data_IF_409101048360
#
_entry.id   IF_409101048360
#
_cell.length_a   1.000
_cell.length_b   1.000
_cell.length_c   1.000
_cell.angle_alpha   90.00
_cell.angle_beta   90.00
_cell.angle_gamma   90.00
#
_symmetry.space_group_name_H-M   'P 1'
#
loop_
_entity.id
_entity.type
_entity.pdbx_description
1 polymer ?
#
# COMPACT_ATOMS: atom_id res chain seq x y z
N UNK A 1 6.20 -45.54 -24.97
CA UNK A 1 6.79 -44.25 -24.52
C UNK A 1 5.73 -43.89 -24.59
N UNK A 2 5.49 -42.66 -23.55
CA UNK A 2 4.60 -41.36 -23.23
C UNK A 2 5.09 -40.61 -24.46
N UNK A 3 3.28 -40.41 -24.94
CA UNK A 3 3.41 -38.75 -25.68
C UNK A 3 3.82 -37.72 -25.19
N UNK A 4 4.94 -37.26 -25.50
CA UNK A 4 5.34 -36.03 -24.75
C UNK A 4 4.75 -34.64 -25.45
N UNK A 5 3.56 -34.11 -25.06
CA UNK A 5 2.95 -32.79 -25.56
C UNK A 5 4.60 -31.83 -25.76
N UNK A 6 4.25 -31.37 -27.12
CA UNK A 6 5.28 -30.22 -27.40
C UNK A 6 4.66 -29.17 -26.57
N UNK A 7 6.05 -28.06 -25.80
CA UNK A 7 6.34 -27.43 -24.88
C UNK A 7 6.86 -26.39 -25.36
N UNK A 8 6.52 -25.05 -25.51
CA UNK A 8 7.64 -23.64 -25.96
C UNK A 8 7.87 -22.93 -25.29
N UNK A 9 9.05 -22.08 -25.11
CA UNK A 9 9.48 -21.01 -24.13
C UNK A 9 9.41 -19.72 -24.84
N UNK A 10 9.90 -18.65 -23.84
CA UNK A 10 10.09 -17.66 -24.17
C UNK A 10 11.11 -17.50 -25.46
N UNK A 11 12.05 -18.11 -25.69
CA UNK A 11 13.20 -17.76 -26.57
C UNK A 11 13.20 -19.11 -27.77
N UNK A 12 11.72 -19.56 -27.78
CA UNK A 12 11.53 -20.97 -29.00
C UNK A 12 10.51 -19.67 -29.87
N UNK A 13 10.28 -18.91 -30.00
CA UNK A 13 9.44 -17.59 -30.92
C UNK A 13 9.48 -16.51 -31.01
N UNK A 14 9.36 -16.00 -31.83
CA UNK A 14 9.14 -14.40 -32.23
C UNK A 14 8.01 -13.79 -32.38
N UNK A 15 7.41 -12.79 -31.89
CA UNK A 15 6.46 -11.73 -33.01
C UNK A 15 6.75 -11.28 -34.21
N UNK A 16 5.87 -11.70 -34.95
CA UNK A 16 5.39 -11.22 -36.29
C UNK A 16 5.26 -9.53 -36.74
N UNK A 17 6.04 -8.76 -36.83
CA UNK A 17 5.72 -7.14 -37.07
C UNK A 17 4.74 -7.24 -37.96
N UNK A 18 3.68 -6.11 -37.53
CA UNK A 18 2.52 -6.26 -38.46
C UNK A 18 2.62 -4.31 -38.43
N UNK A 19 1.82 -3.60 -39.50
CA UNK A 19 1.87 -2.34 -39.63
C UNK A 19 1.02 -1.68 -38.34
N UNK A 20 1.66 -0.58 -37.67
CA UNK A 20 0.93 -0.16 -36.64
C UNK A 20 0.52 1.55 -36.74
N UNK A 21 -0.13 2.27 -36.60
CA UNK A 21 -0.86 3.22 -37.09
C UNK A 21 -0.31 3.80 -35.37
N UNK A 22 0.46 3.21 -34.68
CA UNK A 22 0.08 3.49 -32.91
C UNK A 22 1.68 4.00 -32.92
N UNK A 23 2.28 5.11 -32.40
CA UNK A 23 3.60 5.14 -31.56
C UNK A 23 3.80 4.49 -30.14
N UNK A 24 5.08 4.38 -29.47
CA UNK A 24 5.68 3.08 -28.76
C UNK A 24 4.95 4.53 -27.77
N UNK A 25 5.51 5.34 -27.57
CA UNK A 25 4.93 6.45 -26.49
C UNK A 25 3.12 6.59 -26.34
N UNK A 26 2.45 6.55 -27.56
CA UNK A 26 0.66 6.50 -27.54
C UNK A 26 0.12 5.06 -26.85
N UNK A 27 1.00 3.76 -27.01
CA UNK A 27 0.87 2.66 -26.17
C UNK A 27 0.39 2.97 -24.69
N UNK A 28 -1.41 2.07 -24.77
CA UNK A 28 -1.69 2.40 -23.09
C UNK A 28 -1.17 1.00 -23.06
N UNK A 29 -0.68 1.24 -21.41
CA UNK A 29 -0.13 -0.24 -20.90
C UNK A 29 -0.86 -0.59 -19.57
N UNK A 30 -2.25 -0.44 -19.28
CA UNK A 30 -3.00 -0.25 -18.37
C UNK A 30 -3.53 -1.53 -18.66
N UNK A 31 -3.62 -2.57 -17.35
CA UNK A 31 -3.70 -3.93 -17.61
C UNK A 31 -4.63 -3.97 -16.29
N UNK A 32 -5.70 -5.42 -16.51
CA UNK A 32 -6.13 -5.49 -15.02
C UNK A 32 -5.38 -6.62 -14.58
N UNK A 33 -5.21 -6.99 -12.91
CA UNK A 33 -4.97 -7.82 -12.56
C UNK A 33 -6.18 -8.78 -11.61
N UNK A 34 -7.02 -7.94 -11.61
CA UNK A 34 -8.70 -8.56 -11.90
C UNK A 34 -9.60 -7.97 -11.94
N UNK A 35 -10.97 -8.32 -11.70
CA UNK A 35 -11.85 -7.44 -12.28
C UNK A 35 -11.91 -6.32 -11.32
N UNK A 36 -11.71 -6.08 -10.60
CA UNK A 36 -11.90 -4.59 -9.27
C UNK A 36 -10.62 -3.88 -9.54
N UNK A 37 -9.08 -4.85 -10.28
CA UNK A 37 -7.71 -3.84 -9.39
C UNK A 37 -7.59 -3.51 -11.05
N UNK A 38 -7.48 -2.52 -11.44
CA UNK A 38 -6.96 -2.18 -12.45
C UNK A 38 -5.26 -1.48 -12.07
N UNK A 39 -4.09 -1.82 -13.16
CA UNK A 39 -3.12 -1.49 -12.96
C UNK A 39 -3.09 -0.36 -14.35
N UNK A 40 -1.49 0.89 -13.71
CA UNK A 40 -1.69 1.65 -15.03
C UNK A 40 0.06 0.73 -15.82
N UNK A 41 0.57 -0.07 -14.91
CA UNK A 41 1.32 -0.77 -16.10
C UNK A 41 1.53 -2.36 -15.83
N UNK A 42 1.49 -3.19 -16.62
CA UNK A 42 1.13 -5.21 -16.38
C UNK A 42 2.48 -5.61 -15.73
N UNK A 43 3.04 -5.03 -14.68
CA UNK A 43 3.83 -5.09 -13.40
C UNK A 43 3.68 -4.92 -11.98
N UNK A 44 4.06 -6.73 -11.86
CA UNK A 44 3.47 -7.30 -10.29
C UNK A 44 4.80 -7.72 -9.94
N UNK A 45 5.00 -7.23 -8.68
CA UNK A 45 6.64 -7.69 -8.05
C UNK A 45 6.36 -8.77 -7.07
N UNK A 46 7.34 -10.17 -6.97
CA UNK A 46 7.63 -11.18 -6.69
C UNK A 46 7.33 -10.89 -4.87
N UNK A 47 6.32 -12.71 -4.46
CA UNK A 47 6.40 -12.23 -3.33
C UNK A 47 7.36 -13.32 -2.68
N UNK A 48 8.78 -12.56 -3.02
CA UNK A 48 10.06 -13.02 -2.20
C UNK A 48 10.54 -12.09 -1.09
N UNK A 49 11.14 -12.48 -0.26
CA UNK A 49 11.97 -11.49 0.76
C UNK A 49 12.84 -10.47 0.10
N UNK A 50 13.83 -10.57 -0.52
CA UNK A 50 14.67 -10.59 -1.43
C UNK A 50 14.32 -9.82 -2.45
N UNK A 51 13.18 -9.08 -2.61
CA UNK A 51 12.48 -8.61 -3.17
C UNK A 51 11.32 -7.33 -2.99
N UNK A 52 10.29 -8.13 -2.46
CA UNK A 52 9.14 -7.21 -2.07
C UNK A 52 9.17 -6.90 -0.88
N UNK A 53 9.83 -5.98 -0.27
CA UNK A 53 9.17 -5.35 0.93
C UNK A 53 8.42 -4.17 0.88
N UNK A 54 8.10 -2.98 1.91
CA UNK A 54 7.82 -1.89 1.92
C UNK A 54 7.96 -1.02 0.37
N UNK A 55 9.62 -0.70 0.89
CA UNK A 55 9.83 0.27 -0.39
C UNK A 55 9.72 -0.26 -1.83
N UNK A 56 10.32 -1.39 -2.25
CA UNK A 56 9.33 -1.53 -3.41
C UNK A 56 8.54 -1.84 -3.88
N UNK A 57 7.31 -1.83 -2.43
CA UNK A 57 5.67 -2.28 -2.82
C UNK A 57 5.07 -0.64 -3.03
N UNK A 58 6.04 0.51 -2.26
CA UNK A 58 6.00 1.85 -2.75
C UNK A 58 6.43 2.65 -3.96
N UNK A 59 7.32 1.99 -4.53
CA UNK A 59 7.90 2.36 -5.90
C UNK A 59 7.27 2.04 -7.36
N UNK A 60 7.01 0.49 -7.12
CA UNK A 60 6.04 0.10 -8.13
C UNK A 60 5.02 0.61 -7.97
N UNK A 61 3.94 0.78 -7.08
CA UNK A 61 3.29 1.38 -7.11
C UNK A 61 2.74 2.26 -7.63
N UNK A 62 3.97 3.77 -7.45
CA UNK A 62 4.02 4.66 -7.66
C UNK A 62 4.08 5.09 -9.41
N UNK A 63 4.84 4.13 -9.64
CA UNK A 63 5.03 3.81 -11.14
C UNK A 63 3.83 3.47 -12.08
N UNK A 64 2.86 2.45 -11.20
CA UNK A 64 1.55 2.10 -11.62
C UNK A 64 1.51 0.57 -11.79
N UNK A 65 2.18 0.20 -11.53
CA UNK A 65 2.14 -1.36 -10.81
C UNK A 65 1.43 -1.50 -9.54
N UNK A 66 1.79 -3.16 -9.20
CA UNK A 66 1.48 -3.18 -7.65
C UNK A 66 2.67 -4.48 -6.77
N UNK A 67 2.87 -4.25 -5.91
CA UNK A 67 3.74 -4.53 -4.89
C UNK A 67 3.12 -5.84 -4.02
N UNK A 68 3.81 -7.10 -4.56
CA UNK A 68 3.22 -8.19 -3.08
C UNK A 68 4.42 -8.57 -2.24
N UNK A 69 4.05 -7.92 -0.75
CA UNK A 69 5.13 -8.59 0.16
C UNK A 69 4.85 -10.12 0.80
N UNK A 70 5.84 -10.38 0.86
CA UNK A 70 6.45 -11.48 0.99
C UNK A 70 5.68 -11.70 2.97
N UNK A 71 5.63 -13.62 2.70
CA UNK A 71 5.45 -13.93 4.03
C UNK A 71 6.64 -14.36 4.60
N UNK A 72 7.73 -14.11 4.73
CA UNK A 72 9.33 -14.81 5.22
C UNK A 72 9.35 -14.12 6.20
N UNK A 73 7.96 -13.72 7.56
CA UNK A 73 7.87 -13.11 8.53
C UNK A 73 6.85 -12.93 9.78
N UNK A 74 6.83 -12.35 10.77
CA UNK A 74 5.64 -12.50 11.65
C UNK A 74 4.48 -12.03 10.50
N UNK A 75 2.89 -12.14 11.46
CA UNK A 75 1.97 -11.84 10.41
C UNK A 75 1.58 -10.34 11.04
N UNK A 76 2.50 -10.26 12.02
CA UNK A 76 2.10 -8.24 12.37
C UNK A 76 3.48 -7.49 12.07
N UNK A 77 4.97 -8.02 11.61
CA UNK A 77 5.76 -7.72 10.36
C UNK A 77 4.90 -7.05 9.04
N UNK A 78 4.52 -8.69 8.80
CA UNK A 78 4.03 -8.07 7.11
C UNK A 78 3.14 -7.04 7.06
N UNK A 79 2.25 -7.13 8.03
CA UNK A 79 1.18 -6.25 8.62
C UNK A 79 1.45 -4.22 8.31
N UNK A 80 2.39 -4.76 8.93
CA UNK A 80 3.15 -2.97 9.61
C UNK A 80 3.81 -2.52 7.98
N UNK A 81 4.50 -3.68 7.38
CA UNK A 81 4.60 -3.58 5.80
C UNK A 81 3.80 -2.46 5.07
N UNK A 82 2.74 -3.57 4.75
CA UNK A 82 1.23 -2.99 3.91
C UNK A 82 0.71 -2.13 4.59
N UNK A 83 0.35 -1.74 5.88
CA UNK A 83 -0.26 -0.47 6.35
C UNK A 83 1.48 0.78 5.91
N UNK A 84 2.71 0.72 6.07
CA UNK A 84 3.60 1.56 5.60
C UNK A 84 3.28 1.98 4.62
N UNK A 85 2.87 1.00 3.36
CA UNK A 85 2.43 1.18 1.89
C UNK A 85 1.34 2.21 1.84
N UNK A 86 -0.24 1.22 2.10
CA UNK A 86 -1.09 2.31 2.55
C UNK A 86 -1.09 3.64 2.62
N UNK A 87 -0.28 4.36 3.69
CA UNK A 87 0.21 5.26 4.68
C UNK A 87 0.96 6.15 3.78
N UNK A 88 1.65 5.41 2.71
CA UNK A 88 2.64 6.29 2.05
C UNK A 88 2.82 7.74 1.57
N UNK A 89 1.60 7.55 0.67
CA UNK A 89 0.51 8.63 -0.13
C UNK A 89 -1.22 8.83 0.02
N UNK A 90 -1.32 9.22 1.53
CA UNK A 90 -2.64 9.48 1.56
C UNK A 90 -2.93 11.09 1.22
N UNK A 91 -3.37 11.57 0.23
CA UNK A 91 -3.53 12.85 0.05
C UNK A 91 -4.49 13.59 1.26
N UNK A 92 -5.17 12.70 2.17
CA UNK A 92 -5.72 13.78 3.28
C UNK A 92 -5.38 12.62 4.28
N UNK A 93 -4.42 12.59 5.78
CA UNK A 93 -4.40 11.69 6.49
C UNK A 93 -5.54 11.86 7.28
N UNK A 94 -6.59 10.91 7.40
CA UNK A 94 -7.89 10.87 8.61
C UNK A 94 -7.81 10.96 9.85
N UNK A 95 -6.99 9.68 9.98
CA UNK A 95 -6.25 9.48 11.96
C UNK A 95 -4.77 10.00 12.00
N UNK A 96 -4.04 11.26 12.10
CA UNK A 96 -3.46 11.84 12.07
C UNK A 96 -3.12 11.34 13.32
N UNK A 97 -1.74 10.92 13.41
CA UNK A 97 -1.17 11.07 14.95
C UNK A 97 -0.96 12.17 14.94
N UNK A 98 -1.60 12.31 16.82
CA UNK A 98 -1.67 13.93 17.85
C UNK A 98 -1.10 13.48 18.83
N UNK A 99 -0.88 14.84 19.53
CA UNK A 99 -0.16 15.03 21.14
C UNK A 99 -0.83 15.85 22.19
N UNK A 100 -0.88 16.12 23.26
CA UNK A 100 -1.55 16.86 24.19
C UNK A 100 -0.41 18.53 24.21
N UNK A 101 -0.94 19.47 24.57
CA UNK A 101 -0.46 20.12 24.95
C UNK A 101 0.61 20.37 26.61
N UNK A 102 0.43 19.30 27.10
CA UNK A 102 0.84 18.86 28.42
C UNK A 102 1.77 17.89 28.54
N UNK A 103 1.97 16.85 27.10
CA UNK A 103 3.62 16.42 27.20
C UNK A 103 4.66 17.22 26.99
N UNK A 104 5.73 16.40 26.93
CA UNK A 104 6.83 17.67 26.98
C UNK A 104 7.45 17.32 25.59
N UNK A 105 8.74 18.39 25.69
CA UNK A 105 9.59 18.34 24.07
C UNK A 105 10.01 16.89 24.29
N UNK A 106 10.54 16.26 25.25
CA UNK A 106 11.23 14.64 25.22
C UNK A 106 10.21 13.86 24.62
N UNK A 107 9.39 14.19 25.45
CA UNK A 107 8.14 12.67 24.97
C UNK A 107 7.94 12.83 23.22
N UNK A 108 7.94 14.14 22.81
CA UNK A 108 7.97 14.89 21.49
C UNK A 108 8.38 14.09 21.04
N UNK A 109 9.99 14.34 20.79
CA UNK A 109 11.21 13.66 20.23
C UNK A 109 10.81 12.21 20.21
N UNK A 110 10.89 11.30 21.24
CA UNK A 110 10.99 9.87 21.12
C UNK A 110 9.71 9.68 20.52
N UNK A 111 8.20 10.21 20.15
CA UNK A 111 7.24 9.62 19.43
C UNK A 111 8.59 10.17 17.89
N UNK A 112 8.18 11.04 17.74
CA UNK A 112 9.57 11.24 16.24
C UNK A 112 10.25 10.36 16.15
N UNK A 113 11.10 9.96 16.81
CA UNK A 113 12.47 8.99 16.30
C UNK A 113 11.54 7.46 16.17
N UNK A 114 10.27 7.43 17.10
CA UNK A 114 9.90 5.96 17.04
C UNK A 114 8.87 5.77 15.17
N UNK A 115 8.26 7.21 15.06
CA UNK A 115 7.06 7.29 14.26
C UNK A 115 7.70 7.40 12.77
N UNK A 116 8.69 8.22 12.71
CA UNK A 116 9.47 8.44 11.79
C UNK A 116 8.81 9.78 11.33
N UNK A 117 7.89 10.52 12.01
CA UNK A 117 6.95 11.93 11.43
C UNK A 117 7.53 13.53 11.93
N UNK A 118 7.78 13.93 11.03
CA UNK A 118 7.90 15.43 11.30
C UNK A 118 7.17 16.69 12.46
N UNK A 119 6.02 16.35 12.33
CA UNK A 119 4.98 17.05 12.58
C UNK A 119 3.67 16.47 12.86
N UNK A 120 2.91 17.24 14.27
CA UNK A 120 1.86 16.46 15.13
C UNK A 120 0.68 17.44 15.48
N UNK A 121 -0.56 17.88 15.20
CA UNK A 121 -1.28 17.96 15.25
C UNK A 121 -1.75 18.11 17.72
N UNK A 122 -1.77 19.11 17.95
CA UNK A 122 -1.65 19.49 19.04
C UNK A 122 -3.24 19.44 19.40
N UNK A 123 -3.97 18.39 20.18
CA UNK A 123 -5.22 18.29 20.21
C UNK A 123 -5.56 18.08 22.27
N UNK A 124 -6.76 18.83 22.18
CA UNK A 124 -7.25 18.91 23.91
C UNK A 124 -8.54 17.47 23.60
N UNK A 125 -9.16 18.05 25.02
CA UNK A 125 -10.13 17.03 25.06
C UNK A 125 -11.14 17.71 23.46
N UNK A 126 -11.75 16.08 23.97
CA UNK A 126 -12.81 15.68 22.76
C UNK A 126 -12.23 15.26 21.34
N UNK A 127 -10.69 16.05 20.92
CA UNK A 127 -10.60 16.04 19.54
C UNK A 127 -10.40 17.39 19.51
N UNK A 128 -10.44 18.41 20.17
CA UNK A 128 -10.64 19.96 19.69
C UNK A 128 -8.92 20.09 19.16
N UNK A 129 -8.70 20.60 18.33
CA UNK A 129 -7.61 21.22 17.79
C UNK A 129 -7.14 22.56 18.84
N UNK A 130 -5.90 22.46 19.36
CA UNK A 130 -5.51 23.64 19.97
C UNK A 130 -4.37 23.94 19.23
N UNK A 131 -3.68 23.28 18.21
CA UNK A 131 -2.51 24.00 17.79
C UNK A 131 -1.54 23.01 16.75
N UNK A 132 -0.41 23.30 16.39
CA UNK A 132 0.65 22.13 15.94
C UNK A 132 2.26 22.66 16.13
N UNK A 133 2.26 21.09 16.33
CA UNK A 133 4.16 21.05 17.07
C UNK A 133 4.85 20.46 15.81
N UNK A 134 6.01 21.23 15.46
CA UNK A 134 6.85 20.50 14.28
C UNK A 134 8.33 20.07 14.50
N UNK A 135 9.14 19.08 13.80
CA UNK A 135 10.72 18.83 14.48
C UNK A 135 11.24 20.54 14.27
N UNK A 136 10.66 21.38 13.48
CA UNK A 136 11.61 23.02 13.55
C UNK A 136 11.29 23.43 14.68
N UNK A 137 10.26 23.12 15.35
CA UNK A 137 9.98 24.26 16.61
C UNK A 137 10.79 23.45 17.73
N UNK A 138 11.03 22.30 17.89
CA UNK A 138 12.22 21.83 18.52
C UNK A 138 13.33 21.05 18.59
N UNK A 139 13.93 21.62 17.25
CA UNK A 139 14.86 20.96 16.64
C UNK A 139 16.09 21.89 17.90
N UNK A 140 16.29 23.31 18.53
CA UNK A 140 16.89 23.76 18.86
C UNK A 140 16.43 23.77 20.74
N UNK A 141 15.75 23.26 21.04
CA UNK A 141 15.10 22.95 22.54
C UNK A 141 16.40 22.09 23.10
N UNK A 142 16.79 23.01 24.24
CA UNK A 142 18.32 22.25 24.95
C UNK A 142 17.36 21.33 26.16
N UNK A 143 16.25 21.73 26.72
CA UNK A 143 15.29 21.47 27.90
C UNK A 143 14.52 20.53 27.11
N UNK A 144 14.55 19.44 27.62
CA UNK A 144 13.32 18.26 27.13
C UNK A 144 11.71 18.14 28.44
N UNK A 145 12.05 18.72 29.19
CA UNK A 145 11.44 19.08 30.37
C UNK A 145 9.94 20.27 29.76
N UNK A 146 10.17 20.90 29.19
CA UNK A 146 9.64 21.87 28.50
C UNK A 146 7.94 21.44 27.83
N UNK A 147 6.78 22.19 28.08
CA UNK A 147 5.87 21.52 27.27
C UNK A 147 5.31 22.31 26.09
N UNK A 148 4.94 21.05 25.26
CA UNK A 148 4.74 21.60 23.94
C UNK A 148 3.58 23.14 23.76
N UNK A 149 3.04 23.31 24.75
CA UNK A 149 2.34 24.50 24.92
C UNK A 149 3.08 25.59 24.82
N UNK A 150 4.39 25.19 25.01
CA UNK A 150 5.35 26.83 24.95
C UNK A 150 5.99 26.91 23.87
N UNK A 151 5.78 25.72 22.93
CA UNK A 151 6.78 25.48 21.62
C UNK A 151 5.33 25.22 20.29
N UNK A 152 4.65 24.99 20.41
CA UNK A 152 3.77 24.76 19.36
C UNK A 152 3.47 26.15 18.70
N UNK A 153 2.71 26.54 17.58
CA UNK A 153 2.29 27.41 16.62
C UNK A 153 0.47 27.09 17.45
N UNK A 154 0.10 28.32 18.11
CA UNK A 154 -1.14 27.96 18.56
C UNK A 154 -2.52 27.99 17.59
N UNK A 155 -3.72 27.84 18.00
CA UNK A 155 -4.86 27.61 16.90
C UNK A 155 -5.12 29.16 16.20
N UNK A 156 -4.56 30.30 17.17
CA UNK A 156 -4.63 31.82 16.88
C UNK A 156 -4.13 31.89 15.79
N UNK A 157 -3.12 31.39 15.88
CA UNK A 157 -1.93 31.50 14.06
C UNK A 157 -1.90 30.59 13.34
N UNK A 158 -2.39 29.15 13.54
CA UNK A 158 -2.83 28.37 12.66
C UNK A 158 -3.57 28.10 12.08
N UNK A 159 -3.29 27.76 10.62
CA UNK A 159 -3.98 27.84 9.48
C UNK A 159 -4.94 26.85 9.39
N UNK A 160 -5.73 26.54 9.18
CA UNK A 160 -6.74 25.16 8.85
C UNK A 160 -7.64 25.45 8.10
N UNK A 161 -8.31 24.40 7.52
CA UNK A 161 -8.88 23.86 6.18
C UNK A 161 -10.14 23.08 6.90
N UNK A 162 -11.29 23.46 6.45
CA UNK A 162 -12.77 22.23 6.30
C UNK A 162 -12.55 20.70 6.44
N UNK A 163 -13.11 20.05 6.54
CA UNK A 163 -13.04 18.29 6.68
C UNK A 163 -12.91 17.98 4.90
N UNK A 164 -13.99 18.79 4.35
CA UNK A 164 -13.86 18.49 2.63
C UNK A 164 -13.05 19.60 1.58
N UNK A 165 -11.97 20.04 2.21
CA UNK A 165 -11.12 20.86 1.19
C UNK A 165 -10.62 20.19 0.44
N UNK A 166 -10.45 20.33 -1.22
CA UNK A 166 -10.20 20.32 -1.91
C UNK A 166 -8.36 20.54 -2.20
N UNK A 167 -7.65 19.04 -2.45
CA UNK A 167 -6.32 18.85 -2.72
C UNK A 167 -5.79 20.11 -3.65
N UNK A 168 -6.20 20.71 -4.77
CA UNK A 168 -6.10 22.01 -5.45
C UNK A 168 -6.04 23.01 -4.50
N UNK A 169 -7.20 23.06 -3.80
CA UNK A 169 -7.63 24.24 -2.49
C UNK A 169 -6.13 24.00 -1.51
N UNK A 170 -6.07 22.98 -0.91
CA UNK A 170 -4.82 22.98 0.08
C UNK A 170 -3.90 22.99 -0.62
N UNK A 171 -3.23 23.04 -1.45
CA UNK A 171 -2.03 23.20 -2.43
C UNK A 171 -1.95 24.73 -2.34
N UNK A 172 -3.11 25.38 -3.02
CA UNK A 172 -3.00 26.96 -2.71
C UNK A 172 -3.17 27.38 -1.48
N UNK A 173 -3.50 27.25 -0.62
CA UNK A 173 -3.77 27.19 0.81
C UNK A 173 -1.86 27.08 1.43
N UNK A 174 -1.68 25.80 1.45
CA UNK A 174 -0.12 26.01 2.01
C UNK A 174 0.97 26.70 1.00
N UNK A 175 0.92 26.80 -0.33
CA UNK A 175 1.36 27.92 -1.06
C UNK A 175 1.65 28.89 -0.64
N UNK A 176 0.75 29.42 -0.46
CA UNK A 176 0.21 30.92 -0.23
C UNK A 176 0.75 31.26 1.44
N UNK A 177 0.46 30.50 2.65
CA UNK A 177 0.94 30.22 3.74
C UNK A 177 2.15 29.82 4.22
N UNK A 178 2.76 29.45 2.92
CA UNK A 178 4.38 29.03 3.34
C UNK A 178 4.23 27.67 4.27
N UNK A 179 3.20 26.84 4.55
CA UNK A 179 3.47 26.14 5.26
C UNK A 179 3.51 24.81 4.82
N UNK A 180 3.62 23.60 5.45
CA UNK A 180 3.87 22.18 5.03
C UNK A 180 3.19 21.54 5.13
N UNK A 181 2.22 21.73 5.91
CA UNK A 181 1.54 20.51 6.82
C UNK A 181 -0.08 21.61 7.16
N UNK A 182 -1.38 21.03 6.65
CA UNK A 182 -3.06 21.58 6.92
C UNK A 182 -3.46 20.94 7.59
N UNK A 183 -3.98 21.44 8.85
CA UNK A 183 -4.95 20.41 9.56
C UNK A 183 -6.61 20.79 9.28
N UNK A 184 -7.29 19.97 9.06
CA UNK A 184 -8.40 19.81 8.72
C UNK A 184 -9.52 19.94 9.67
N UNK A 185 -10.07 20.98 10.07
CA UNK A 185 -11.54 20.82 11.23
C UNK A 185 -12.88 20.54 10.86
N UNK A 186 -13.65 19.79 11.24
CA UNK A 186 -14.97 19.76 11.77
C UNK A 186 -15.87 21.27 11.56
N UNK A 187 -16.55 22.08 11.54
CA UNK A 187 -17.28 22.67 12.54
C UNK A 187 -17.86 23.53 13.51
N UNK A 188 -17.03 22.44 14.16
CA UNK A 188 -16.84 22.27 15.60
C UNK A 188 -15.31 22.38 16.14
N UNK A 189 -14.55 22.39 15.02
CA UNK A 189 -13.27 22.75 15.62
C UNK A 189 -12.35 21.46 15.60
N UNK A 190 -12.95 20.32 15.71
CA UNK A 190 -13.10 19.03 15.74
C UNK A 190 -11.85 18.57 14.75
N UNK A 191 -10.54 18.05 15.17
CA UNK A 191 -9.62 17.40 14.14
C UNK A 191 -10.42 16.28 13.06
N UNK A 192 -10.31 16.51 11.78
CA UNK A 192 -10.73 15.38 11.17
C UNK A 192 -9.73 14.84 10.03
N UNK A 193 -8.72 15.36 9.94
CA UNK A 193 -7.53 15.05 9.20
C UNK A 193 -6.83 15.96 9.24
N UNK A 194 -5.32 15.99 8.15
CA UNK A 194 -4.35 16.25 7.86
C UNK A 194 -3.51 15.88 6.60
N UNK A 195 -3.42 17.68 5.71
CA UNK A 195 -2.69 17.15 4.38
C UNK A 195 -1.34 17.64 4.34
N UNK A 196 -0.79 17.10 3.68
CA UNK A 196 0.91 17.34 3.68
C UNK A 196 1.49 18.04 2.34
N UNK A 197 2.29 18.98 2.12
CA UNK A 197 3.07 19.61 0.82
C UNK A 197 3.85 18.19 0.42
N UNK A 198 4.18 17.40 0.78
CA UNK A 198 4.95 16.45 0.63
C UNK A 198 4.15 15.53 -0.20
N UNK A 199 2.80 15.04 0.39
CA UNK A 199 1.76 14.22 -0.16
C UNK A 199 1.47 14.90 -1.26
N UNK A 200 0.91 16.26 -1.36
CA UNK A 200 0.73 16.90 -2.95
C UNK A 200 1.70 16.97 -4.07
N UNK A 201 3.09 16.87 -3.69
CA UNK A 201 3.90 16.89 -4.55
C UNK A 201 4.24 15.24 -4.89
N UNK A 202 4.04 14.57 -3.95
CA UNK A 202 4.29 12.66 -4.80
C UNK A 202 3.24 12.81 -5.48
N UNK A 203 1.85 13.29 -5.67
CA UNK A 203 0.61 12.73 -6.47
C UNK A 203 0.70 13.85 -7.95
N UNK A 204 2.00 14.91 -7.73
CA UNK A 204 2.00 15.81 -9.26
C UNK A 204 3.30 14.65 -9.81
N UNK A 205 4.37 14.37 -9.12
CA UNK A 205 4.88 13.46 -9.67
C UNK A 205 4.79 11.86 -10.08
N UNK A 206 4.07 11.83 -9.45
CA UNK A 206 3.53 10.48 -10.21
C UNK A 206 1.93 10.22 -10.72
N UNK A 207 1.75 10.64 -11.76
CA UNK A 207 0.89 10.77 -12.52
C UNK A 207 0.16 9.36 -12.83
N UNK A 208 0.91 7.91 -12.75
CA UNK A 208 0.42 6.85 -13.64
C UNK A 208 0.25 5.31 -11.91
N UNK A 209 0.53 6.84 -10.49
CA UNK A 209 0.68 5.75 -9.53
C UNK A 209 -0.62 5.09 -9.44
N UNK A 210 -0.56 3.89 -9.15
CA UNK A 210 -1.79 2.61 -8.62
C UNK A 210 -2.49 2.79 -7.46
N UNK A 211 -3.48 3.77 -7.35
CA UNK A 211 -4.37 3.71 -6.10
C UNK A 211 -5.19 3.21 -6.29
N UNK A 212 -5.99 2.95 -5.12
CA UNK A 212 -7.39 2.08 -4.23
C UNK A 212 -8.18 3.64 -4.91
N UNK A 213 -9.39 3.55 -4.18
CA UNK A 213 -10.37 4.05 -4.30
C UNK A 213 -10.35 5.57 -3.18
N UNK A 214 -9.84 5.21 -2.38
CA UNK A 214 -9.64 6.19 -1.35
C UNK A 214 -8.33 6.57 -1.39
N UNK A 215 -7.36 6.91 -2.31
CA UNK A 215 -6.40 7.18 -3.46
C UNK A 215 -5.10 7.16 -2.39
N UNK A 216 -5.14 5.63 -1.69
CA UNK A 216 -3.85 5.08 -1.17
C UNK A 216 -3.18 4.45 -2.03
N UNK A 217 -1.79 4.08 -2.32
CA UNK A 217 -1.26 3.32 -2.97
C UNK A 217 -1.92 1.98 -2.68
N UNK A 218 -1.71 0.99 -4.11
CA UNK A 218 -2.00 -0.76 -4.01
C UNK A 218 -1.04 -1.14 -3.66
N UNK A 219 -1.49 -2.46 -2.64
CA UNK A 219 -0.48 -2.86 -1.69
C UNK A 219 -1.30 -5.25 -2.24
N UNK A 220 -0.39 -5.90 -2.20
CA UNK A 220 -0.79 -7.55 -2.54
C UNK A 220 -0.07 -7.25 -1.52
N UNK A 221 -0.68 -8.73 -0.35
CA UNK A 221 0.48 -9.63 0.06
C UNK A 221 0.22 -10.97 0.48
N UNK A 222 0.95 -11.57 0.71
CA UNK A 222 1.38 -13.07 0.38
C UNK A 222 0.41 -14.03 1.42
N UNK A 223 0.45 -15.20 1.37
CA UNK A 223 -0.83 -16.05 2.24
C UNK A 223 -0.22 -17.61 1.82
N UNK A 224 -0.06 -17.76 3.04
CA UNK A 224 0.61 -19.63 2.48
C UNK A 224 -0.89 -20.45 3.05
N UNK A 225 -0.50 -21.67 3.07
CA UNK A 225 -1.43 -22.93 2.93
C UNK A 225 -1.73 -23.32 4.23
N UNK A 226 -0.73 -22.49 4.98
CA UNK A 226 -0.77 -23.18 6.62
C UNK A 226 -2.03 -22.86 7.16
N UNK A 227 -1.77 -23.51 8.51
CA UNK A 227 -2.99 -23.46 9.63
C UNK A 227 -3.43 -21.92 10.22
N UNK A 228 -1.84 -21.17 10.01
CA UNK A 228 -2.16 -19.23 10.17
C UNK A 228 -2.22 -18.38 9.50
N UNK A 229 -3.02 -19.14 8.01
CA UNK A 229 -3.65 -18.77 6.89
C UNK A 229 -5.29 -17.61 6.99
N UNK A 230 -5.67 -17.76 7.55
CA UNK A 230 -7.07 -17.10 7.87
C UNK A 230 -6.49 -16.41 8.56
N UNK A 231 -6.02 -16.04 9.54
CA UNK A 231 -5.47 -15.09 10.99
C UNK A 231 -4.75 -14.39 9.90
N UNK A 232 -3.57 -14.42 9.90
CA UNK A 232 -2.98 -13.82 8.69
C UNK A 232 -3.42 -12.96 7.88
N UNK A 233 -4.65 -13.54 6.84
CA UNK A 233 -5.02 -12.97 5.83
C UNK A 233 -5.93 -11.77 6.16
N UNK A 234 -6.05 -11.74 7.44
CA UNK A 234 -7.37 -10.73 8.62
C UNK A 234 -6.37 -9.62 8.96
N UNK A 235 -5.39 -10.23 8.97
CA UNK A 235 -4.58 -9.47 9.87
C UNK A 235 -4.20 -8.00 9.21
N UNK A 236 -3.78 -9.16 7.42
CA UNK A 236 -2.97 -7.64 6.43
C UNK A 236 -4.40 -7.73 5.78
N UNK A 237 -5.90 -7.62 5.95
CA UNK A 237 -6.97 -7.59 5.29
C UNK A 237 -7.07 -6.08 5.81
N UNK A 238 -7.10 -6.07 7.50
CA UNK A 238 -7.21 -5.30 8.42
C UNK A 238 -6.24 -3.75 8.89
N UNK A 239 -4.69 -4.10 7.55
CA UNK A 239 -3.92 -3.26 7.71
C UNK A 239 -4.29 -2.41 5.98
N UNK A 240 -5.27 -3.20 5.81
CA UNK A 240 -5.61 -2.36 3.95
C UNK A 240 -4.84 -3.04 2.98
N UNK A 241 -4.88 -4.50 2.98
CA UNK A 241 -3.75 -4.80 1.64
C UNK A 241 -5.20 -5.08 0.74
N UNK A 242 -5.18 -4.81 -0.94
CA UNK A 242 -5.44 -4.50 -1.59
C UNK A 242 -6.41 -5.92 -2.44
N UNK A 243 -4.85 -6.89 -2.33
CA UNK A 243 -5.48 -8.56 -2.42
C UNK A 243 -4.26 -9.15 -1.98
N UNK A 244 -4.95 -10.63 -1.94
CA UNK A 244 -4.50 -11.59 -1.43
C UNK A 244 -3.60 -12.51 -2.17
N UNK A 245 -2.35 -12.99 -2.16
CA UNK A 245 -1.72 -14.24 -3.13
C UNK A 245 -1.22 -15.45 -2.52
N UNK A 246 -2.22 -15.95 -2.34
CA UNK A 246 -1.47 -17.50 -2.13
C UNK A 246 -0.30 -17.85 -2.56
N UNK A 247 0.46 -18.07 -1.65
CA UNK A 247 1.56 -18.58 -1.97
C UNK A 247 2.51 -19.97 -1.29
N UNK A 248 2.15 -21.13 -2.83
CA UNK A 248 2.37 -22.65 -2.62
C UNK A 248 3.17 -22.77 -4.21
N UNK A 249 4.10 -24.13 -4.24
CA UNK A 249 4.59 -24.69 -5.17
C UNK A 249 3.84 -24.67 -6.21
N UNK A 250 2.79 -25.60 -6.15
CA UNK A 250 1.80 -25.77 -7.12
C UNK A 250 0.25 -25.37 -5.92
N UNK A 251 -0.55 -24.62 -6.98
CA UNK A 251 -1.84 -24.28 -6.83
C UNK A 251 -3.02 -25.59 -6.74
N UNK A 252 -3.07 -25.88 -7.41
CA UNK A 252 -3.78 -27.22 -7.88
C UNK A 252 -4.21 -28.51 -7.00
N UNK A 253 -4.55 -28.06 -5.82
CA UNK A 253 -4.72 -28.73 -4.85
C UNK A 253 -5.95 -28.80 -3.67
N UNK A 254 -5.98 -29.63 -3.51
CA UNK A 254 -7.60 -29.52 -2.70
C UNK A 254 -7.52 -28.26 -1.30
N UNK A 255 -6.35 -28.51 -0.69
CA UNK A 255 -5.64 -27.89 0.02
C UNK A 255 -6.04 -26.10 -0.13
N UNK A 256 -5.05 -25.69 -1.08
CA UNK A 256 -5.45 -24.55 -1.86
C UNK A 256 -6.80 -24.01 -2.29
N UNK A 257 -7.93 -25.15 -2.67
CA UNK A 257 -9.10 -24.69 -3.33
C UNK A 257 -9.88 -24.28 -1.49
N UNK A 258 -9.52 -25.14 -0.48
CA UNK A 258 -9.86 -25.03 0.60
C UNK A 258 -10.10 -23.64 1.22
N UNK A 259 -8.78 -23.25 1.11
CA UNK A 259 -8.04 -22.04 1.39
C UNK A 259 -8.43 -20.52 0.69
N UNK A 260 -8.38 -20.93 -0.23
CA UNK A 260 -9.50 -19.90 -1.35
C UNK A 260 -10.58 -19.57 -0.55
N UNK A 261 -11.65 -20.39 -0.78
CA UNK A 261 -12.97 -20.80 0.65
C UNK A 261 -12.86 -19.75 1.54
N UNK A 262 -12.02 -20.23 2.45
CA UNK A 262 -11.87 -19.45 3.63
C UNK A 262 -11.45 -18.11 3.57
N UNK A 263 -10.44 -17.78 2.61
CA UNK A 263 -10.17 -16.54 2.46
C UNK A 263 -11.43 -15.52 2.01
N UNK A 264 -12.41 -16.45 1.08
CA UNK A 264 -13.05 -15.49 0.34
C UNK A 264 -14.25 -15.14 1.51
N UNK A 265 -14.45 -16.13 2.67
CA UNK A 265 -15.65 -15.38 3.87
C UNK A 265 -15.05 -14.24 4.31
N UNK A 266 -13.47 -13.90 4.73
CA UNK A 266 -13.10 -12.50 5.28
C UNK A 266 -13.28 -11.43 5.03
N UNK A 267 -14.43 -11.43 3.71
CA UNK A 267 -14.83 -10.09 2.56
C UNK A 267 -14.49 -10.08 1.28
N UNK A 268 -14.74 -9.22 0.71
CA UNK A 268 -14.72 -8.73 -1.00
C UNK A 268 -12.79 -8.98 -1.36
N UNK A 269 -12.18 -8.65 -0.36
CA UNK A 269 -10.81 -8.37 -0.87
C UNK A 269 -10.42 -9.77 -1.83
N UNK A 270 -9.72 -9.59 -3.04
CA UNK A 270 -9.42 -10.62 -4.09
C UNK A 270 -8.28 -11.17 -3.45
N UNK A 271 -8.44 -12.58 -4.57
CA UNK A 271 -8.01 -13.53 -3.72
C UNK A 271 -7.13 -14.33 -5.02
N UNK A 272 -5.52 -13.85 -4.91
CA UNK A 272 -4.99 -14.64 -6.42
C UNK A 272 -4.62 -15.99 -5.99
N UNK A 273 -4.40 -16.65 -6.35
CA UNK A 273 -4.45 -18.55 -6.50
C UNK A 273 -3.38 -18.84 -8.02
N UNK A 274 -2.73 -19.83 -7.52
CA UNK A 274 -1.30 -20.46 -8.00
C UNK A 274 -0.63 -21.14 -7.26
N UNK A 275 0.55 -21.85 -7.99
CA UNK A 275 0.60 -22.09 -9.34
C UNK A 275 0.17 -22.82 -10.26
N UNK A 276 -0.35 -22.69 -11.35
CA UNK A 276 -0.64 -23.76 -11.84
C UNK A 276 -0.54 -23.57 -13.58
N UNK A 277 -0.01 -24.89 -14.32
CA UNK A 277 0.01 -25.12 -15.94
C UNK A 277 -0.86 -25.97 -16.37
N UNK A 278 -2.06 -25.89 -16.28
CA UNK A 278 -2.84 -26.44 -16.51
C UNK A 278 -4.50 -25.90 -16.99
N UNK A 279 -5.18 -26.06 -17.98
CA UNK A 279 -6.13 -25.71 -18.11
C UNK A 279 -7.32 -26.21 -16.74
N UNK A 280 -7.35 -27.22 -16.46
CA UNK A 280 -7.74 -27.89 -15.34
C UNK A 280 -7.90 -27.40 -13.94
N UNK A 281 -6.34 -27.17 -13.71
CA UNK A 281 -6.02 -26.24 -12.51
C UNK A 281 -6.47 -24.74 -12.28
N UNK A 282 -6.34 -24.22 -13.49
CA UNK A 282 -6.99 -22.83 -13.59
C UNK A 282 -8.49 -22.78 -13.71
N UNK A 283 -9.21 -23.66 -14.06
CA UNK A 283 -10.61 -23.47 -13.99
C UNK A 283 -11.17 -23.96 -12.72
N UNK A 284 -10.42 -25.29 -12.14
CA UNK A 284 -11.10 -25.10 -10.54
C UNK A 284 -10.32 -24.10 -9.62
N UNK A 285 -9.32 -23.72 -9.63
CA UNK A 285 -9.01 -22.55 -8.84
C UNK A 285 -10.28 -21.24 -8.83
N UNK A 286 -10.72 -21.39 -10.32
CA UNK A 286 -11.41 -20.41 -10.64
C UNK A 286 -12.75 -20.60 -9.95
N UNK A 287 -13.35 -21.31 -10.18
CA UNK A 287 -14.21 -22.16 -9.46
C UNK A 287 -14.23 -22.32 -7.83
N UNK A 288 -13.31 -22.31 -7.39
CA UNK A 288 -13.04 -21.98 -6.04
C UNK A 288 -13.47 -20.98 -5.56
N UNK A 289 -12.87 -19.79 -6.51
CA UNK A 289 -13.66 -18.00 -5.99
C UNK A 289 -11.78 -17.27 -6.24
N UNK A 290 -10.93 -18.21 -6.77
CA UNK A 290 -9.79 -17.48 -6.69
C UNK A 290 -10.55 -15.98 -8.03
N UNK A 291 -10.32 -14.88 -8.18
CA UNK A 291 -9.92 -13.67 -8.27
C UNK A 291 -9.15 -13.09 -9.78
N UNK A 292 -8.03 -14.26 -9.68
CA UNK A 292 -6.91 -14.39 -10.53
C UNK A 292 -6.02 -15.16 -10.42
N UNK A 293 -5.56 -15.84 -11.66
CA UNK A 293 -5.03 -16.81 -11.30
C UNK A 293 -2.91 -16.94 -11.99
N UNK A 294 -2.80 -17.08 -10.88
CA UNK A 294 -0.90 -17.20 -11.41
C UNK A 294 -0.62 -18.33 -11.97
N UNK A 295 0.45 -18.35 -13.00
CA UNK A 295 0.49 -19.61 -13.77
C UNK A 295 2.04 -19.21 -13.87
N UNK A 296 2.88 -20.59 -13.67
CA UNK A 296 4.13 -20.98 -14.07
C UNK A 296 4.65 -22.19 -12.87
N UNK A 297 4.88 -23.20 -13.08
CA UNK A 297 5.67 -24.23 -12.11
C UNK A 297 6.90 -24.15 -13.03
N UNK A 298 7.89 -24.27 -11.88
CA UNK A 298 9.59 -24.06 -12.86
C UNK A 298 10.26 -23.12 -13.22
N UNK A 299 9.60 -22.36 -14.15
CA UNK A 299 10.68 -21.45 -15.10
C UNK A 299 11.09 -20.09 -14.35
N UNK A 300 11.28 -20.55 -13.07
CA UNK A 300 11.59 -19.45 -11.78
C UNK A 300 12.99 -19.52 -11.96
N UNK A 301 14.05 -18.34 -12.30
CA UNK A 301 15.47 -18.83 -12.66
C UNK A 301 16.36 -19.06 -11.28
N UNK A 302 15.84 -19.23 -9.88
CA UNK A 302 16.50 -19.80 -8.99
C UNK A 302 15.56 -21.26 -8.85
N UNK A 303 14.31 -21.64 -9.31
CA UNK A 303 13.75 -22.64 -9.29
C UNK A 303 14.21 -23.40 -9.60
N UNK A 304 14.40 -24.71 -8.73
CA UNK A 304 14.90 -26.14 -8.93
C UNK A 304 13.71 -27.44 -9.56
N UNK A 305 12.44 -26.71 -9.50
CA UNK A 305 11.32 -28.03 -9.30
C UNK A 305 11.22 -28.89 -11.21
N UNK A 306 12.26 -28.41 -11.70
CA UNK A 306 12.34 -28.78 -13.30
C UNK A 306 13.74 -29.65 -13.14
N UNK A 307 14.51 -29.56 -12.07
CA UNK A 307 16.02 -30.40 -12.43
C UNK A 307 15.58 -31.70 -10.94
N UNK A 308 15.05 -31.59 -10.00
CA UNK A 308 14.45 -32.62 -8.78
C UNK A 308 13.09 -33.39 -9.39
#
# INVERSE_FOLDING_TARGET
MAQISLGLSFDDVLLTPQMSAVLPGEADLKSDLTRDIGLNIPVVSAAMDTVSESDLAIALAQEGGIGVIHRNNTIEDQSAMVLKVKRSESAVIHEPYTVSKDQTVGELRFIMNEQGFSGFPVVGAEGLLEGMVTGRDVRHMADDSAKISEVMTPLDRLVTSPENTALREAREILYKNRIEKLPLIDKNGILTGLITGADIEKRITFTNAAKDPNGQLRCGAAVGVGPDCVERAQALVNAGADALFIDAATGHTSRVMEVITQLRELGDVPVIAGNVVTADGAEDLVNAGASAVKVGVGPGSICTTRVI
#
